data_IF_462673873454
#
_entry.id   IF_462673873454
#
_cell.length_a   1.000
_cell.length_b   1.000
_cell.length_c   1.000
_cell.angle_alpha   90.00
_cell.angle_beta   90.00
_cell.angle_gamma   90.00
#
_symmetry.space_group_name_H-M   'P 1'
#
loop_
_entity.id
_entity.type
_entity.pdbx_description
1 polymer ?
#
# COMPACT_ATOMS: atom_id res chain seq x y z
N UNK A 1 7.87 4.86 9.70
CA UNK A 1 7.01 4.87 10.88
C UNK A 1 8.00 4.74 12.22
N UNK A 2 7.46 5.44 13.65
CA UNK A 2 8.41 5.65 14.63
C UNK A 2 8.25 3.93 15.44
N UNK A 3 7.02 2.74 14.77
CA UNK A 3 6.98 1.71 15.87
C UNK A 3 6.39 1.97 17.64
N UNK A 4 5.68 3.07 17.58
CA UNK A 4 5.28 3.39 18.78
C UNK A 4 3.92 2.76 19.08
N UNK A 5 3.04 2.61 17.93
CA UNK A 5 1.58 2.36 18.24
C UNK A 5 1.75 0.52 16.81
N UNK A 6 1.38 -0.15 17.79
CA UNK A 6 1.17 -1.90 16.97
C UNK A 6 0.71 -0.76 15.67
N UNK A 7 -0.74 -1.04 15.55
CA UNK A 7 -1.29 -0.66 14.56
C UNK A 7 -0.87 0.15 13.26
N UNK A 8 0.55 1.22 14.09
CA UNK A 8 0.76 1.67 13.03
C UNK A 8 2.43 1.12 12.27
N UNK A 9 3.12 0.59 13.42
CA UNK A 9 4.38 -0.71 13.23
C UNK A 9 4.03 -1.85 12.53
N UNK A 10 2.88 -2.75 12.98
CA UNK A 10 2.47 -3.69 12.29
C UNK A 10 2.19 -3.42 10.45
N UNK A 11 0.50 -2.62 10.82
CA UNK A 11 -0.06 -2.02 9.47
C UNK A 11 1.13 -1.62 8.29
N UNK A 12 1.65 -0.48 8.47
CA UNK A 12 2.60 0.39 7.91
C UNK A 12 3.43 -0.89 7.03
N UNK A 13 4.29 -1.82 7.64
CA UNK A 13 4.95 -2.90 7.00
C UNK A 13 3.83 -3.80 6.39
N UNK A 14 2.87 -3.93 6.54
CA UNK A 14 1.92 -4.94 6.04
C UNK A 14 1.06 -4.30 4.66
N UNK A 15 0.91 -2.95 4.67
CA UNK A 15 1.19 -2.09 3.55
C UNK A 15 2.28 -2.14 2.14
N UNK A 16 3.05 -1.60 3.22
CA UNK A 16 4.44 -1.76 1.94
C UNK A 16 4.65 -3.27 1.53
N UNK A 17 4.57 -4.29 2.30
CA UNK A 17 4.95 -5.57 1.57
C UNK A 17 4.26 -6.12 0.63
N UNK A 18 2.33 -5.57 0.42
CA UNK A 18 1.53 -5.85 0.02
C UNK A 18 2.07 -5.06 -1.42
N UNK A 19 1.70 -3.80 -1.68
CA UNK A 19 2.37 -2.19 -2.19
C UNK A 19 3.49 -3.16 -2.88
N UNK A 20 4.37 -3.51 -2.21
CA UNK A 20 5.73 -3.93 -3.37
C UNK A 20 5.35 -5.52 -4.23
N UNK A 21 4.80 -6.26 -3.43
CA UNK A 21 4.09 -7.77 -4.45
C UNK A 21 3.08 -7.47 -5.21
N UNK A 22 2.12 -6.15 -5.62
CA UNK A 22 1.93 -5.59 -6.39
C UNK A 22 2.58 -4.86 -7.73
N UNK A 23 3.62 -4.10 -7.13
CA UNK A 23 5.26 -3.86 -8.44
C UNK A 23 5.55 -5.28 -9.04
N UNK A 24 5.95 -5.60 -8.13
CA UNK A 24 6.28 -7.48 -8.88
C UNK A 24 5.65 -8.12 -9.52
N UNK A 25 4.25 -7.65 -9.63
CA UNK A 25 3.64 -8.48 -10.53
C UNK A 25 3.27 -9.97 -9.55
N UNK A 26 3.14 -10.02 -8.69
CA UNK A 26 3.22 -11.21 -7.64
C UNK A 26 2.08 -10.94 -6.81
N UNK A 27 1.44 -10.29 -6.42
CA UNK A 27 -0.13 -9.67 -5.65
C UNK A 27 -1.09 -10.84 -6.39
N UNK A 28 -2.54 -11.02 -5.28
CA UNK A 28 -3.67 -11.60 -5.85
C UNK A 28 -4.71 -10.21 -5.34
N UNK A 29 -5.70 -10.60 -6.07
CA UNK A 29 -7.06 -9.93 -5.35
C UNK A 29 -6.64 -9.96 -4.00
N UNK A 30 -7.19 -10.91 -2.72
CA UNK A 30 -7.36 -11.38 -2.24
C UNK A 30 -6.05 -9.80 -1.26
N UNK A 31 -5.08 -9.72 -1.73
CA UNK A 31 -4.21 -8.38 -1.23
C UNK A 31 -4.78 -7.12 -1.14
N UNK A 32 -5.89 -7.13 -1.87
CA UNK A 32 -6.25 -5.83 -2.54
C UNK A 32 -7.74 -5.60 -1.52
N UNK A 33 -7.99 -6.61 -0.88
CA UNK A 33 -9.04 -6.87 0.38
C UNK A 33 -8.38 -6.72 1.52
N UNK A 34 -7.28 -7.11 1.97
CA UNK A 34 -6.23 -7.56 2.86
C UNK A 34 -5.89 -5.96 3.36
N UNK A 35 -5.30 -5.19 2.03
CA UNK A 35 -5.13 -3.17 2.30
C UNK A 35 -6.56 -3.00 3.23
N UNK A 36 -7.84 -2.93 2.85
CA UNK A 36 -8.58 -2.44 3.15
C UNK A 36 -8.89 -2.75 4.71
N UNK A 37 -9.11 -4.40 4.72
CA UNK A 37 -8.94 -4.87 6.36
C UNK A 37 -8.13 -4.18 7.10
N UNK A 38 -6.75 -3.82 6.77
CA UNK A 38 -5.43 -3.56 7.52
C UNK A 38 -5.60 -2.28 7.93
N UNK A 39 -6.58 -1.49 6.82
CA UNK A 39 -6.21 0.28 6.88
C UNK A 39 -7.60 0.61 7.52
N UNK A 40 -8.51 0.13 7.63
CA UNK A 40 -9.59 0.05 8.68
C UNK A 40 -9.68 -0.21 9.74
N UNK A 41 -8.51 -1.25 10.23
CA UNK A 41 -8.12 -1.50 11.45
C UNK A 41 -7.23 -0.57 11.86
N UNK A 42 -6.71 0.21 11.06
CA UNK A 42 -5.46 1.03 11.43
C UNK A 42 -6.38 2.90 11.84
N UNK A 43 -7.27 3.12 10.85
CA UNK A 43 -7.97 4.26 11.18
C UNK A 43 -8.22 4.57 12.82
N UNK A 44 -7.51 5.77 13.06
CA UNK A 44 -8.00 6.44 14.20
C UNK A 44 -7.95 5.45 16.00
N UNK A 45 -7.10 4.65 15.77
CA UNK A 45 -6.12 3.97 16.59
C UNK A 45 -5.23 4.30 17.27
N UNK A 46 -4.41 4.88 16.94
CA UNK A 46 -3.14 5.11 17.53
C UNK A 46 -3.25 6.83 17.44
N UNK A 47 -1.73 6.96 18.01
CA UNK A 47 -1.26 8.17 18.86
C UNK A 47 -0.96 9.98 17.86
N UNK A 48 -0.87 9.21 16.64
CA UNK A 48 -0.48 10.47 15.62
C UNK A 48 -0.66 10.32 14.53
N UNK A 49 -1.08 11.22 13.74
CA UNK A 49 -1.35 11.27 12.85
C UNK A 49 -0.66 10.50 11.63
N UNK A 50 0.39 9.95 11.71
CA UNK A 50 1.29 8.84 10.67
C UNK A 50 0.23 7.66 10.50
N UNK A 51 -0.43 7.16 10.85
CA UNK A 51 -1.34 6.05 10.73
C UNK A 51 -2.28 6.31 9.98
N UNK A 52 -2.89 7.22 9.73
CA UNK A 52 -4.20 7.82 9.28
C UNK A 52 -3.65 8.62 8.18
N UNK A 53 -2.17 9.36 8.00
CA UNK A 53 -1.24 9.52 6.53
C UNK A 53 -1.46 8.45 5.96
N UNK A 54 -1.21 7.45 6.19
CA UNK A 54 -0.99 5.79 5.26
C UNK A 54 -2.47 5.32 4.72
N UNK A 55 -3.27 5.58 5.52
CA UNK A 55 -4.23 5.05 5.61
C UNK A 55 -5.67 5.81 4.69
N UNK A 56 -5.73 6.63 4.92
CA UNK A 56 -6.50 7.79 3.66
C UNK A 56 -6.18 7.66 2.06
N UNK A 57 -4.73 7.56 2.14
CA UNK A 57 -4.33 7.69 0.34
C UNK A 57 -4.78 6.29 -0.22
N UNK A 58 -4.10 5.01 0.80
CA UNK A 58 -4.60 3.46 0.13
C UNK A 58 -5.93 3.25 0.00
N UNK A 59 -6.69 3.41 1.11
CA UNK A 59 -8.18 3.36 0.74
C UNK A 59 -8.68 4.30 -0.67
N UNK A 60 -8.46 5.36 -0.52
CA UNK A 60 -8.95 6.87 -1.87
C UNK A 60 -8.45 5.99 -2.88
N UNK A 61 -7.25 5.36 -3.05
CA UNK A 61 -6.68 4.69 -4.73
C UNK A 61 -7.57 3.58 -4.49
N UNK A 62 -7.54 2.42 -3.76
CA UNK A 62 -8.54 1.21 -3.68
C UNK A 62 -9.76 1.76 -4.05
N UNK A 63 -10.64 2.54 -3.64
CA UNK A 63 -12.24 3.05 -4.15
C UNK A 63 -11.70 3.90 -5.78
N UNK A 64 -11.35 4.22 -6.30
CA UNK A 64 -11.13 5.46 -6.97
C UNK A 64 -10.95 4.31 -8.44
N UNK A 65 -9.35 3.44 -8.16
CA UNK A 65 -8.55 3.02 -8.79
C UNK A 65 -8.67 1.61 -8.56
N UNK A 66 -9.72 1.38 -7.88
CA UNK A 66 -9.87 -0.60 -7.76
C UNK A 66 -9.55 -1.16 -9.30
N UNK A 67 -10.30 -0.62 -10.55
CA UNK A 67 -10.54 -1.40 -11.54
C UNK A 67 -8.89 -1.75 -12.49
N UNK A 68 -7.99 -0.64 -12.14
CA UNK A 68 -6.51 -0.80 -12.36
C UNK A 68 -5.76 -1.41 -11.88
N UNK A 69 -6.01 -1.50 -10.37
CA UNK A 69 -5.30 -2.09 -9.39
C UNK A 69 -5.50 -4.27 -9.54
N UNK A 70 -6.77 -4.35 -9.42
CA UNK A 70 -7.04 -5.38 -10.27
C UNK A 70 -7.00 -6.04 -11.51
N UNK A 71 -6.53 -4.97 -12.85
CA UNK A 71 -6.02 -4.99 -13.89
C UNK A 71 -4.51 -5.34 -13.32
N UNK A 72 -3.80 -4.56 -13.03
CA UNK A 72 -2.22 -4.88 -12.38
C UNK A 72 -1.84 -6.26 -11.90
N UNK A 73 -3.05 -6.48 -10.82
CA UNK A 73 -2.89 -8.06 -10.60
C UNK A 73 -2.74 -9.54 -11.56
N UNK A 74 -4.03 -8.81 -12.11
CA UNK A 74 -4.20 -9.78 -13.48
C UNK A 74 -3.26 -9.95 -14.31
N UNK A 75 -2.69 -9.18 -14.71
CA UNK A 75 -1.78 -9.28 -15.84
C UNK A 75 -0.46 -9.25 -14.94
N UNK A 76 0.26 -8.96 -13.63
CA UNK A 76 1.19 -8.75 -13.05
C UNK A 76 2.12 -7.55 -13.80
N UNK A 77 1.73 -6.18 -14.31
CA UNK A 77 2.21 -5.85 -14.76
C UNK A 77 1.57 -4.55 -14.46
N UNK A 78 2.08 -3.16 -14.67
CA UNK A 78 1.42 -2.04 -14.81
C UNK A 78 0.52 -1.81 -16.31
N UNK A 79 -0.57 -1.42 -15.92
CA UNK A 79 -1.89 -0.91 -17.16
C UNK A 79 -0.75 0.31 -17.95
N UNK A 80 -0.23 1.22 -17.51
CA UNK A 80 -0.39 2.22 -17.83
C UNK A 80 0.89 2.60 -18.34
N UNK A 81 1.80 1.41 -18.39
CA UNK A 81 2.90 1.25 -19.33
C UNK A 81 4.21 2.18 -18.90
N UNK A 82 4.24 2.51 -18.03
CA UNK A 82 4.91 3.62 -17.89
C UNK A 82 6.25 3.04 -16.32
N UNK A 83 7.67 3.09 -16.77
CA UNK A 83 8.35 2.74 -15.77
C UNK A 83 8.84 3.98 -15.26
N UNK A 84 7.79 4.70 -14.52
CA UNK A 84 8.60 6.42 -13.40
C UNK A 84 9.63 5.47 -13.03
N UNK A 85 10.96 5.73 -13.43
CA UNK A 85 12.27 5.83 -12.89
C UNK A 85 12.27 7.16 -11.79
N UNK A 86 11.67 6.43 -10.77
CA UNK A 86 11.69 7.21 -9.04
C UNK A 86 13.39 7.24 -9.03
N UNK A 87 14.22 8.10 -9.02
CA UNK A 87 15.47 8.57 -8.85
C UNK A 87 15.67 8.26 -7.13
N UNK A 88 15.67 7.17 -6.62
CA UNK A 88 15.75 7.02 -5.38
C UNK A 88 16.75 7.69 -4.73
N UNK A 89 16.47 8.76 -3.90
CA UNK A 89 17.36 9.93 -3.40
C UNK A 89 18.03 8.84 -2.57
N UNK A 90 19.11 8.33 -2.55
CA UNK A 90 20.03 7.74 -1.73
C UNK A 90 19.20 6.52 -0.91
N UNK A 91 19.19 5.14 -1.69
CA UNK A 91 20.03 4.00 -1.13
C UNK A 91 21.74 3.73 -1.16
N UNK A 92 22.37 4.64 -0.60
CA UNK A 92 23.70 4.53 -0.11
C UNK A 92 23.96 4.90 1.24
N UNK A 93 24.17 3.91 1.57
CA UNK A 93 25.51 3.40 3.23
C UNK A 93 24.38 3.16 3.82
#
# INVERSE_FOLDING_TARGET
SCGQCTPCREGTGWISKIVGRIEEGSATKADLDSLLRITANMSGTTICALADAAVMPTQSFLKHFREEFEEHVRHGRCPVGGALTVQTVGAAA
#
